data_IF_135618858389
#
_entry.id   IF_135618858389
#
_cell.length_a   1.000
_cell.length_b   1.000
_cell.length_c   1.000
_cell.angle_alpha   90.00
_cell.angle_beta   90.00
_cell.angle_gamma   90.00
#
_symmetry.space_group_name_H-M   'P 1'
#
loop_
_entity.id
_entity.type
_entity.pdbx_description
1 polymer ?
#
# COMPACT_ATOMS: atom_id res chain seq x y z
N UNK A 1 -62.47 13.97 9.54
CA UNK A 1 -60.98 13.80 9.99
C UNK A 1 -61.08 11.91 10.06
N UNK A 2 -60.00 12.31 9.18
CA UNK A 2 -59.33 10.80 8.77
C UNK A 2 -57.89 11.40 9.27
N UNK A 3 -57.63 10.53 10.60
CA UNK A 3 -56.44 10.21 11.13
C UNK A 3 -55.14 10.24 10.58
N UNK A 4 -53.91 10.87 11.26
CA UNK A 4 -52.86 10.61 10.50
C UNK A 4 -51.85 9.41 11.16
N UNK A 5 -51.12 9.10 9.54
CA UNK A 5 -50.65 7.37 9.73
C UNK A 5 -49.44 7.94 11.10
N UNK A 6 -49.06 7.12 11.94
CA UNK A 6 -47.82 7.04 12.71
C UNK A 6 -46.86 6.88 11.82
N UNK A 7 -46.09 7.94 11.89
CA UNK A 7 -44.62 7.17 11.38
C UNK A 7 -43.76 6.10 11.99
N UNK A 8 -43.28 4.99 11.80
CA UNK A 8 -42.75 4.26 12.59
C UNK A 8 -41.42 4.99 12.66
N UNK A 9 -41.04 5.05 13.83
CA UNK A 9 -39.71 5.73 14.24
C UNK A 9 -38.65 4.89 14.00
N UNK A 10 -37.52 5.83 12.70
CA UNK A 10 -36.22 4.74 12.97
C UNK A 10 -35.78 4.95 13.83
N UNK A 11 -34.90 3.55 14.26
CA UNK A 11 -34.28 3.52 15.52
C UNK A 11 -32.87 3.87 15.41
N UNK A 12 -32.94 4.79 16.41
CA UNK A 12 -31.28 5.63 16.65
C UNK A 12 -30.32 4.52 16.59
N UNK A 13 -29.12 4.37 16.09
CA UNK A 13 -27.74 3.75 15.97
C UNK A 13 -27.61 3.42 16.79
N UNK A 14 -27.64 2.27 17.32
CA UNK A 14 -27.66 1.37 18.76
C UNK A 14 -26.21 2.03 19.17
N UNK A 15 -25.72 2.77 20.45
CA UNK A 15 -24.60 2.81 20.88
C UNK A 15 -23.89 1.58 20.65
N UNK A 16 -22.96 1.20 20.23
CA UNK A 16 -21.76 0.06 20.17
C UNK A 16 -21.95 -0.18 21.66
N UNK A 17 -22.02 -1.70 21.85
CA UNK A 17 -21.69 -2.34 23.09
C UNK A 17 -20.60 -2.22 23.31
N UNK A 18 -20.05 -1.48 25.14
CA UNK A 18 -19.31 -1.42 25.85
C UNK A 18 -18.13 -2.02 25.83
N UNK A 19 -18.43 -3.66 25.93
CA UNK A 19 -17.42 -4.44 24.81
C UNK A 19 -17.81 -5.15 23.71
N UNK A 20 -17.10 -6.17 22.83
CA UNK A 20 -17.37 -6.33 21.60
C UNK A 20 -15.88 -6.76 21.09
N UNK A 21 -15.92 -7.39 19.98
CA UNK A 21 -14.53 -7.89 18.73
C UNK A 21 -14.18 -6.10 18.01
N UNK A 22 -12.76 -6.35 18.05
CA UNK A 22 -12.45 -5.37 17.35
C UNK A 22 -11.14 -5.47 16.55
N UNK A 23 -10.48 -4.80 15.89
CA UNK A 23 -9.17 -4.70 15.43
C UNK A 23 -8.52 -3.34 15.81
N UNK A 24 -7.05 -3.37 16.38
CA UNK A 24 -5.99 -2.96 16.51
C UNK A 24 -5.41 -2.51 15.63
N UNK A 25 -4.93 -1.59 14.91
CA UNK A 25 -4.30 -1.68 14.00
C UNK A 25 -3.23 -0.68 14.11
N UNK A 26 -1.83 -0.69 14.48
CA UNK A 26 -0.94 -0.49 14.72
C UNK A 26 -0.01 0.61 13.58
N UNK A 27 0.19 2.09 13.52
CA UNK A 27 0.48 2.77 12.45
C UNK A 27 1.53 2.17 12.08
N UNK A 28 1.95 2.58 10.70
CA UNK A 28 3.28 2.57 10.25
C UNK A 28 4.35 3.68 10.45
N UNK A 29 4.88 4.04 9.12
CA UNK A 29 6.18 5.17 9.67
C UNK A 29 5.22 6.15 9.71
N UNK A 30 4.30 6.85 9.93
CA UNK A 30 3.60 7.61 10.31
C UNK A 30 4.15 8.77 11.46
N UNK A 31 4.19 7.92 12.44
CA UNK A 31 5.10 8.25 13.43
C UNK A 31 6.31 9.14 13.58
N UNK A 32 7.18 8.92 12.32
CA UNK A 32 7.83 9.86 11.87
C UNK A 32 7.81 10.70 11.18
N UNK A 33 6.45 11.18 11.00
CA UNK A 33 6.21 12.27 10.19
C UNK A 33 5.59 13.08 11.37
N UNK A 34 5.85 14.93 11.77
CA UNK A 34 6.78 15.82 12.38
C UNK A 34 5.26 16.44 12.13
N UNK A 35 5.09 18.18 11.92
CA UNK A 35 3.56 18.62 11.53
C UNK A 35 2.07 17.76 11.11
N UNK A 36 2.62 17.39 10.16
CA UNK A 36 1.90 16.76 8.76
C UNK A 36 1.04 15.72 9.54
N UNK A 37 1.69 15.30 10.26
CA UNK A 37 0.87 13.56 10.82
C UNK A 37 -0.49 13.41 11.04
N UNK A 38 -1.51 14.74 10.79
CA UNK A 38 -2.96 14.39 11.04
C UNK A 38 -3.59 13.92 9.51
N UNK A 39 -2.75 14.76 8.22
CA UNK A 39 -3.25 14.09 7.02
C UNK A 39 -2.52 13.14 6.32
N UNK A 40 -1.57 12.40 7.12
CA UNK A 40 -1.49 10.94 7.03
C UNK A 40 -2.44 9.95 7.58
N UNK A 41 -2.89 10.16 8.47
CA UNK A 41 -4.07 9.62 9.83
C UNK A 41 -5.01 9.14 8.82
N UNK A 42 -5.39 10.74 8.11
CA UNK A 42 -6.82 10.78 7.78
C UNK A 42 -6.43 9.82 6.44
N UNK A 43 -6.00 10.28 5.63
CA UNK A 43 -5.38 9.53 4.00
C UNK A 43 -5.66 8.00 4.33
N UNK A 44 -4.77 7.17 5.63
CA UNK A 44 -4.98 6.31 6.17
C UNK A 44 -6.07 5.46 6.64
N UNK A 45 -7.25 6.29 6.76
CA UNK A 45 -8.59 5.82 7.02
C UNK A 45 -9.25 6.00 6.26
N UNK A 46 -9.21 6.67 5.54
CA UNK A 46 -9.96 6.88 3.69
C UNK A 46 -9.31 5.36 3.24
N UNK A 47 -8.05 5.15 3.24
CA UNK A 47 -7.80 4.00 2.61
C UNK A 47 -7.99 2.75 3.01
N UNK A 48 -8.97 2.55 4.87
CA UNK A 48 -8.72 1.69 4.90
C UNK A 48 -10.49 1.34 5.29
N UNK A 49 -10.99 2.72 5.20
CA UNK A 49 -12.93 2.75 4.63
C UNK A 49 -13.27 2.31 2.84
N UNK A 50 -11.82 2.27 2.31
CA UNK A 50 -11.69 1.72 0.55
C UNK A 50 -11.77 0.53 0.92
N UNK A 51 -10.98 0.01 1.59
CA UNK A 51 -10.36 -1.78 2.14
C UNK A 51 -11.86 -2.25 2.37
N UNK A 52 -12.49 -1.82 3.43
CA UNK A 52 -13.73 -2.06 3.82
C UNK A 52 -15.38 -2.17 3.09
N UNK A 53 -15.34 -1.23 1.89
CA UNK A 53 -16.38 -1.32 0.67
C UNK A 53 -16.70 -2.41 0.58
N UNK A 54 -18.34 -2.84 0.09
CA UNK A 54 -18.88 -3.65 0.13
C UNK A 54 -18.74 -5.05 1.26
N UNK A 55 -18.24 -4.63 2.39
CA UNK A 55 -17.80 -6.25 3.28
C UNK A 55 -19.16 -6.68 4.30
N UNK A 56 -20.51 -6.08 3.62
CA UNK A 56 -21.85 -6.30 4.67
C UNK A 56 -22.28 -6.22 5.75
N UNK A 57 -21.78 -5.14 6.15
CA UNK A 57 -22.00 -4.65 7.27
C UNK A 57 -21.80 -3.07 7.57
N UNK A 58 -21.94 -2.54 8.87
CA UNK A 58 -21.58 -1.59 9.50
C UNK A 58 -20.51 -1.50 9.69
N UNK A 59 -19.15 -0.71 10.14
CA UNK A 59 -17.87 -0.55 10.55
C UNK A 59 -18.02 0.82 11.15
N UNK A 60 -16.93 0.99 12.02
CA UNK A 60 -16.52 2.15 12.75
C UNK A 60 -15.16 2.47 12.77
N UNK A 61 -14.31 3.45 13.04
CA UNK A 61 -13.20 3.12 13.01
C UNK A 61 -12.57 4.54 14.24
N UNK A 62 -11.95 4.54 15.29
CA UNK A 62 -11.62 4.97 16.25
C UNK A 62 -10.15 5.32 16.09
N UNK A 63 -9.95 6.57 16.36
CA UNK A 63 -8.46 7.06 16.28
C UNK A 63 -7.75 6.93 18.04
N UNK A 64 -6.61 6.55 17.99
CA UNK A 64 -5.79 6.58 19.25
C UNK A 64 -4.59 6.91 18.26
N UNK A 65 -3.46 7.29 19.69
CA UNK A 65 -2.03 7.95 19.38
C UNK A 65 -1.28 6.58 18.99
N UNK A 66 -0.66 6.45 17.20
CA UNK A 66 -0.50 5.69 16.95
C UNK A 66 -0.93 4.28 16.51
N UNK A 67 -2.09 4.06 16.87
CA UNK A 67 -3.25 3.09 16.80
C UNK A 67 -4.54 3.72 16.13
N UNK A 68 -4.91 2.46 15.31
CA UNK A 68 -6.62 2.78 14.77
C UNK A 68 -7.23 1.93 15.36
N UNK A 69 -8.70 1.79 16.30
CA UNK A 69 -9.40 0.46 16.49
C UNK A 69 -10.18 0.79 15.66
N UNK A 70 -10.67 -0.87 14.88
CA UNK A 70 -11.62 -1.00 13.98
C UNK A 70 -12.47 -1.71 14.25
N UNK A 71 -13.76 -1.77 14.04
CA UNK A 71 -14.86 -2.58 14.61
C UNK A 71 -16.27 -2.32 13.71
N UNK A 72 -16.94 -3.46 13.99
CA UNK A 72 -18.35 -3.00 12.98
C UNK A 72 -19.66 -4.43 13.33
N UNK A 73 -20.39 -4.52 12.54
CA UNK A 73 -21.57 -5.81 12.72
C UNK A 73 -20.85 -6.34 11.60
N UNK A 74 -19.59 -7.07 11.87
CA UNK A 74 -19.18 -8.02 10.95
C UNK A 74 -18.38 -8.84 11.56
N UNK A 75 -18.07 -9.95 10.73
CA UNK A 75 -17.14 -11.37 11.16
C UNK A 75 -15.25 -10.36 11.54
N UNK A 76 -15.15 -10.70 12.89
CA UNK A 76 -13.42 -10.26 12.90
C UNK A 76 -12.71 -10.47 11.92
N UNK A 77 -13.31 -12.16 11.72
CA UNK A 77 -12.00 -12.50 10.25
C UNK A 77 -11.94 -11.55 8.99
N UNK A 78 -13.18 -11.26 8.53
CA UNK A 78 -13.50 -10.56 7.44
C UNK A 78 -12.63 -8.92 7.73
N UNK A 79 -12.79 -8.56 9.06
CA UNK A 79 -12.19 -6.90 8.98
C UNK A 79 -10.69 -7.12 9.04
N UNK A 80 -10.26 -8.17 9.90
CA UNK A 80 -8.54 -8.56 10.10
C UNK A 80 -8.29 -9.28 8.73
N UNK A 81 -8.84 -9.65 7.58
CA UNK A 81 -8.82 -9.79 6.12
C UNK A 81 -8.67 -8.80 5.18
N UNK A 82 -9.46 -8.01 5.21
CA UNK A 82 -9.27 -6.39 4.63
C UNK A 82 -8.10 -5.68 5.52
N UNK A 83 -8.17 -5.32 6.61
CA UNK A 83 -7.40 -4.59 7.17
C UNK A 83 -5.58 -4.76 6.72
N UNK A 84 -5.24 -6.09 6.57
CA UNK A 84 -3.99 -7.04 6.38
C UNK A 84 -3.72 -6.25 5.26
N UNK A 85 -4.38 -5.87 4.37
CA UNK A 85 -3.90 -5.58 2.54
C UNK A 85 -3.82 -3.57 2.77
N UNK A 86 -3.92 -2.94 4.03
CA UNK A 86 -3.84 -1.68 4.22
C UNK A 86 -2.75 -1.10 4.11
N UNK A 87 -1.98 -0.50 3.38
CA UNK A 87 -0.46 -0.10 3.56
C UNK A 87 -0.77 1.36 4.22
N UNK A 88 0.36 1.14 5.35
CA UNK A 88 0.52 1.82 6.27
C UNK A 88 0.31 1.81 7.53
N UNK A 89 -0.32 0.00 8.33
CA UNK A 89 -0.16 -0.56 9.26
C UNK A 89 0.85 -1.49 9.22
N UNK A 90 1.63 -1.49 10.26
CA UNK A 90 2.55 -2.50 10.61
C UNK A 90 2.30 -3.60 11.30
N UNK A 91 0.95 -3.45 12.12
CA UNK A 91 0.25 -4.50 12.59
C UNK A 91 -1.03 -4.58 13.02
N UNK A 92 -1.75 -5.94 12.33
CA UNK A 92 -2.95 -6.17 12.47
C UNK A 92 -3.49 -7.40 13.71
N UNK A 93 -4.21 -6.46 14.76
CA UNK A 93 -4.21 -7.37 16.31
C UNK A 93 -5.76 -7.84 16.16
N UNK A 94 -6.33 -8.82 15.78
CA UNK A 94 -7.81 -8.93 16.49
C UNK A 94 -7.84 -8.85 18.28
N UNK A 95 -8.37 -8.73 18.53
CA UNK A 95 -8.98 -7.82 20.04
C UNK A 95 -9.86 -7.73 20.22
N UNK A 96 -10.31 -7.75 21.68
CA UNK A 96 -11.61 -7.44 22.63
C UNK A 96 -11.33 -6.43 23.75
N UNK A 97 -12.49 -5.73 23.29
CA UNK A 97 -12.79 -4.23 23.50
C UNK A 97 -13.70 -4.35 24.89
N UNK A 98 -13.11 -3.99 26.16
CA UNK A 98 -13.98 -3.85 27.28
C UNK A 98 -13.50 -2.84 28.04
N UNK A 99 -14.38 -2.62 29.20
CA UNK A 99 -14.24 -1.80 30.04
C UNK A 99 -12.80 -1.57 30.73
N UNK A 100 -12.27 -0.47 30.92
CA UNK A 100 -10.86 -0.15 32.20
C UNK A 100 -11.20 -0.42 33.17
N UNK A 101 -11.71 -1.34 33.36
CA UNK A 101 -11.31 -2.34 34.87
C UNK A 101 -10.77 -3.76 35.18
N UNK A 102 -9.83 -3.50 36.44
CA UNK A 102 -9.22 -4.98 36.26
C UNK A 102 -10.07 -6.08 36.13
N UNK A 103 -11.25 -6.42 36.87
CA UNK A 103 -12.20 -7.40 36.61
C UNK A 103 -12.40 -7.94 34.94
N UNK A 104 -12.78 -7.09 34.20
CA UNK A 104 -13.39 -6.76 32.80
C UNK A 104 -12.13 -7.43 32.25
N UNK A 105 -11.03 -6.52 32.29
CA UNK A 105 -9.35 -7.28 31.46
C UNK A 105 -9.52 -8.24 31.66
N UNK A 106 -8.94 -8.48 32.94
CA UNK A 106 -8.58 -10.13 33.92
C UNK A 106 -9.39 -10.85 33.01
N UNK A 107 -10.63 -11.09 33.15
CA UNK A 107 -11.50 -11.78 32.69
C UNK A 107 -11.83 -12.25 31.23
N UNK A 108 -11.29 -11.20 30.21
CA UNK A 108 -10.83 -11.67 29.02
C UNK A 108 -9.61 -11.63 28.72
N UNK A 109 -8.58 -11.69 29.35
CA UNK A 109 -7.53 -12.48 29.13
C UNK A 109 -6.99 -13.47 29.99
N UNK A 110 -7.83 -13.89 30.39
CA UNK A 110 -8.24 -15.69 30.73
C UNK A 110 -9.38 -16.08 29.90
N UNK A 111 -9.96 -15.96 29.45
CA UNK A 111 -10.74 -16.42 28.05
C UNK A 111 -10.16 -16.96 27.18
N UNK A 112 -9.26 -15.69 26.76
CA UNK A 112 -8.28 -15.73 25.30
C UNK A 112 -7.10 -16.59 25.55
N UNK A 113 -6.56 -16.64 26.61
CA UNK A 113 -5.65 -17.90 27.19
C UNK A 113 -6.71 -19.19 27.28
N UNK A 114 -7.69 -19.43 27.78
CA UNK A 114 -7.91 -20.69 27.99
C UNK A 114 -8.58 -21.43 26.46
N UNK A 115 -8.83 -20.70 25.94
CA UNK A 115 -9.68 -20.92 24.29
C UNK A 115 -8.09 -21.57 23.45
N UNK A 116 -6.75 -20.28 23.76
CA UNK A 116 -5.66 -20.56 23.35
C UNK A 116 -5.38 -22.40 23.35
N UNK A 117 -5.52 -22.51 24.84
CA UNK A 117 -5.09 -24.25 25.70
C UNK A 117 -5.59 -25.30 25.07
N UNK A 118 -6.94 -25.01 25.37
CA UNK A 118 -7.92 -26.02 24.49
C UNK A 118 -7.48 -26.51 23.19
N UNK A 119 -6.68 -25.85 22.07
CA UNK A 119 -6.57 -26.06 21.20
C UNK A 119 -5.13 -26.51 21.30
N UNK A 120 -4.29 -26.44 22.19
CA UNK A 120 -2.73 -26.32 22.05
C UNK A 120 -2.43 -26.30 23.14
N UNK A 121 -2.72 -27.91 24.00
CA UNK A 121 -2.04 -27.84 25.46
C UNK A 121 -0.43 -27.81 25.67
N UNK A 122 -0.18 -27.39 26.73
CA UNK A 122 0.98 -26.83 27.00
C UNK A 122 1.39 -25.43 26.80
N UNK A 123 0.72 -24.42 26.24
CA UNK A 123 1.52 -23.40 25.37
C UNK A 123 2.29 -22.48 26.79
N UNK A 124 3.23 -22.32 26.39
CA UNK A 124 3.66 -21.07 27.17
C UNK A 124 3.24 -19.63 27.37
N UNK A 125 3.22 -18.44 27.74
CA UNK A 125 2.29 -17.24 27.38
C UNK A 125 3.46 -16.26 28.51
N UNK A 126 2.94 -15.15 27.89
CA UNK A 126 3.69 -13.75 28.74
C UNK A 126 2.46 -12.92 28.63
N UNK A 127 2.50 -12.44 29.65
CA UNK A 127 1.44 -10.84 29.48
C UNK A 127 2.29 -9.23 29.32
N UNK A 128 1.80 -8.49 28.41
CA UNK A 128 2.30 -7.33 28.37
C UNK A 128 1.26 -6.31 28.59
N UNK A 129 1.55 -4.89 29.02
CA UNK A 129 0.79 -4.15 29.24
C UNK A 129 1.21 -2.83 28.78
N UNK A 130 0.14 -2.24 27.92
CA UNK A 130 0.73 -0.54 27.35
C UNK A 130 -0.34 0.13 28.01
N UNK A 131 -0.11 1.28 29.05
CA UNK A 131 -0.82 2.01 29.33
C UNK A 131 -0.56 3.69 28.76
N UNK A 132 -1.65 4.07 28.15
CA UNK A 132 -2.28 5.58 27.81
C UNK A 132 -2.59 6.10 29.01
N UNK A 133 -3.69 5.54 29.88
CA UNK A 133 -4.33 6.33 30.98
C UNK A 133 -3.19 5.73 32.50
N UNK A 134 -2.03 6.98 32.84
CA UNK A 134 -1.79 7.13 33.56
C UNK A 134 -2.21 7.13 35.27
N UNK A 135 -3.42 7.18 35.13
CA UNK A 135 -4.23 7.08 36.60
C UNK A 135 -4.87 5.70 36.80
N UNK A 136 -4.80 4.94 36.08
CA UNK A 136 -4.88 3.37 36.38
C UNK A 136 -4.05 2.75 37.84
N UNK A 137 -5.40 2.44 38.37
CA UNK A 137 -4.57 1.49 39.82
C UNK A 137 -2.85 0.78 39.75
N UNK A 138 -2.59 0.49 38.93
CA UNK A 138 -1.77 -0.20 38.80
C UNK A 138 -0.71 0.03 37.83
N UNK A 139 0.38 -0.04 37.87
CA UNK A 139 1.75 0.90 36.95
C UNK A 139 1.39 -0.53 35.98
N UNK A 140 2.17 -0.83 34.92
CA UNK A 140 2.34 -1.70 33.40
C UNK A 140 2.69 -3.11 34.20
N UNK A 141 3.94 -3.13 35.00
CA UNK A 141 4.45 -3.89 35.20
C UNK A 141 4.22 -4.74 36.68
N UNK A 142 3.63 -3.97 37.27
CA UNK A 142 2.70 -4.81 38.46
C UNK A 142 1.15 -5.55 38.08
N UNK A 143 0.57 -4.49 36.99
CA UNK A 143 -0.51 -5.41 36.22
C UNK A 143 -0.57 -6.62 35.53
N UNK A 144 0.93 -6.47 34.69
CA UNK A 144 1.00 -7.89 34.13
C UNK A 144 1.64 -9.09 34.97
N UNK A 145 2.58 -8.52 36.49
CA UNK A 145 2.31 -9.73 37.37
C UNK A 145 1.10 -10.00 37.69
N UNK A 146 0.17 -9.37 38.32
CA UNK A 146 -1.09 -9.57 38.44
C UNK A 146 -1.95 -10.41 37.48
N UNK A 147 -2.04 -9.74 36.23
CA UNK A 147 -2.57 -10.51 35.34
C UNK A 147 -2.04 -12.12 35.00
N UNK A 148 -0.36 -12.56 35.16
CA UNK A 148 0.04 -12.82 34.73
C UNK A 148 -0.42 -14.48 36.29
N UNK A 149 -0.24 -14.21 37.58
CA UNK A 149 -1.21 -14.90 38.64
C UNK A 149 -2.09 -15.05 38.37
N UNK A 150 -3.53 -14.57 37.93
CA UNK A 150 -4.75 -14.63 37.99
C UNK A 150 -5.11 -15.94 36.49
N UNK A 151 -4.44 -15.78 35.47
CA UNK A 151 -4.28 -16.47 34.63
C UNK A 151 -3.94 -18.18 35.00
N UNK A 152 -2.71 -18.20 35.72
CA UNK A 152 -2.56 -19.14 36.58
C UNK A 152 -3.23 -20.14 37.37
N UNK A 153 -3.93 -19.24 38.17
CA UNK A 153 -5.12 -19.32 39.34
C UNK A 153 -6.14 -19.71 38.30
N UNK A 154 -6.39 -19.43 37.01
CA UNK A 154 -7.76 -19.79 36.99
C UNK A 154 -7.74 -21.04 35.89
N UNK A 155 -6.56 -21.17 35.21
CA UNK A 155 -5.94 -22.06 33.92
C UNK A 155 -5.16 -23.29 34.72
N UNK A 156 -4.45 -23.24 36.12
CA UNK A 156 -3.74 -23.93 36.29
C UNK A 156 -2.13 -23.94 35.61
N UNK A 157 -1.44 -25.14 35.92
CA UNK A 157 0.01 -25.13 35.18
C UNK A 157 -0.14 -24.59 33.90
N UNK A 158 0.35 -23.10 33.76
CA UNK A 158 0.58 -22.70 32.25
C UNK A 158 2.48 -22.39 32.48
N UNK A 159 3.18 -22.76 31.71
CA UNK A 159 4.30 -21.89 31.60
C UNK A 159 4.64 -20.70 30.96
N UNK A 160 5.43 -19.64 31.63
CA UNK A 160 5.58 -18.03 31.66
C UNK A 160 6.83 -18.11 30.79
N UNK A 161 6.99 -17.19 29.67
CA UNK A 161 8.09 -17.21 28.76
C UNK A 161 7.91 -15.97 28.60
N UNK A 162 8.66 -15.17 28.98
CA UNK A 162 9.04 -13.40 28.86
C UNK A 162 9.82 -13.31 27.62
N UNK A 163 10.41 -13.92 26.95
CA UNK A 163 11.22 -13.96 25.95
C UNK A 163 10.62 -14.13 24.41
N UNK A 164 10.12 -15.43 24.18
CA UNK A 164 9.31 -15.97 22.95
C UNK A 164 8.44 -16.60 23.27
N UNK A 165 7.20 -16.37 24.19
CA UNK A 165 5.88 -17.02 24.29
C UNK A 165 5.19 -17.51 23.45
N UNK A 166 4.57 -18.88 23.32
CA UNK A 166 3.79 -18.69 22.22
C UNK A 166 2.18 -18.60 21.97
N UNK A 167 1.77 -17.79 23.13
CA UNK A 167 0.48 -16.36 22.87
C UNK A 167 1.24 -15.94 23.96
N UNK A 168 1.09 -14.38 23.04
CA UNK A 168 1.57 -12.83 23.95
C UNK A 168 0.07 -12.25 24.15
N UNK A 169 -0.42 -12.33 25.27
CA UNK A 169 -1.65 -11.17 25.72
C UNK A 169 -0.78 -9.55 26.12
N UNK A 170 -1.26 -9.25 24.92
CA UNK A 170 -1.35 -8.16 24.75
C UNK A 170 -2.18 -7.07 25.45
N UNK A 171 -2.35 -6.43 26.19
CA UNK A 171 -2.78 -5.26 26.96
C UNK A 171 -2.82 -3.56 26.69
N UNK A 172 -3.88 -3.04 25.94
CA UNK A 172 -3.88 -1.62 25.77
C UNK A 172 -4.76 -1.21 26.68
N UNK A 173 -4.57 0.00 27.88
CA UNK A 173 -5.23 0.37 28.56
C UNK A 173 -5.50 1.92 28.03
N UNK A 174 -6.89 1.93 27.69
CA UNK A 174 -7.05 3.72 27.74
C UNK A 174 -8.00 3.78 28.76
N UNK A 175 -8.14 5.54 28.68
CA UNK A 175 -9.27 6.07 29.74
C UNK A 175 -10.53 5.44 29.76
N UNK A 176 -11.36 4.96 28.72
CA UNK A 176 -12.77 4.62 28.79
C UNK A 176 -12.50 2.91 28.55
N UNK A 177 -11.98 2.38 27.60
CA UNK A 177 -11.75 1.12 27.16
C UNK A 177 -10.74 0.84 26.95
N UNK A 178 -10.20 -0.26 27.69
CA UNK A 178 -9.27 -1.57 26.97
C UNK A 178 -9.14 -2.59 25.63
N UNK A 179 -7.91 -3.00 26.03
CA UNK A 179 -8.13 -3.69 24.69
C UNK A 179 -7.18 -4.87 24.89
N UNK A 180 -7.59 -6.05 24.56
CA UNK A 180 -6.55 -7.04 24.88
C UNK A 180 -6.75 -8.32 23.20
N UNK A 181 -5.56 -8.01 23.45
CA UNK A 181 -5.20 -9.37 22.12
C UNK A 181 -4.15 -10.24 22.24
N UNK A 182 -4.09 -11.26 21.64
CA UNK A 182 -3.67 -12.25 21.51
C UNK A 182 -3.32 -13.39 20.44
N UNK A 183 -3.44 -12.80 19.43
CA UNK A 183 -2.66 -12.51 17.95
C UNK A 183 -2.22 -11.46 17.62
N UNK A 184 -1.01 -11.31 16.60
CA UNK A 184 -0.37 -10.18 16.03
C UNK A 184 -0.17 -10.28 14.28
N UNK A 185 -0.93 -10.43 13.70
CA UNK A 185 -0.17 -10.44 12.22
C UNK A 185 0.34 -9.53 11.92
N UNK A 186 1.57 -10.01 10.98
CA UNK A 186 2.52 -8.46 9.97
C UNK A 186 1.55 -8.11 9.16
N UNK A 187 1.10 -6.95 9.37
CA UNK A 187 0.64 -5.56 8.40
C UNK A 187 1.94 -5.28 7.17
N UNK A 188 1.31 -4.49 6.57
CA UNK A 188 2.48 -4.09 5.12
C UNK A 188 3.48 -2.81 5.14
N UNK A 189 3.19 -2.40 6.45
CA UNK A 189 3.60 -1.12 6.92
C UNK A 189 3.64 -0.15 5.54
N UNK A 190 4.70 0.59 5.88
CA UNK A 190 5.23 1.81 5.01
C UNK A 190 4.01 3.04 5.11
N UNK A 191 4.19 4.29 4.17
CA UNK A 191 3.48 5.05 4.08
C UNK A 191 1.85 5.05 3.66
N UNK A 192 0.71 5.80 4.29
CA UNK A 192 -0.36 5.23 3.32
C UNK A 192 -0.70 5.74 1.68
N UNK A 193 -1.27 4.81 0.76
CA UNK A 193 -1.18 4.99 -0.62
C UNK A 193 -1.92 6.42 -0.41
N UNK A 194 -1.34 7.39 -1.78
CA UNK A 194 -2.08 9.12 -2.01
C UNK A 194 -0.80 10.06 -1.32
N UNK A 195 0.15 9.36 -0.28
CA UNK A 195 0.57 10.47 0.42
C UNK A 195 2.10 10.75 0.31
N UNK A 196 2.44 10.21 -1.09
CA UNK A 196 3.62 10.54 -1.59
C UNK A 196 3.21 11.32 -2.96
N UNK A 197 2.16 11.67 -3.79
CA UNK A 197 2.14 11.72 -4.93
C UNK A 197 1.59 10.62 -5.66
N UNK A 198 1.57 10.93 -7.03
CA UNK A 198 0.93 9.56 -8.51
C UNK A 198 2.27 9.17 -8.80
N UNK A 199 2.23 7.84 -9.48
CA UNK A 199 3.29 7.25 -10.34
C UNK A 199 2.12 6.62 -11.39
N UNK A 200 3.04 6.35 -12.74
CA UNK A 200 2.44 5.25 -13.52
C UNK A 200 3.53 4.30 -13.68
N UNK A 201 3.28 3.30 -13.41
CA UNK A 201 4.09 1.71 -13.78
C UNK A 201 4.16 0.99 -14.35
N UNK A 202 5.34 1.23 -15.38
CA UNK A 202 5.35 0.26 -16.28
C UNK A 202 5.17 -1.25 -16.09
N UNK A 203 3.89 -1.88 -16.25
CA UNK A 203 3.98 -3.57 -16.01
C UNK A 203 4.06 -4.21 -17.00
N UNK A 204 4.48 -5.26 -16.55
CA UNK A 204 4.92 -6.13 -17.59
C UNK A 204 4.29 -7.63 -16.71
N UNK A 205 4.26 -9.16 -17.67
CA UNK A 205 3.49 -9.97 -16.81
C UNK A 205 5.01 -10.73 -16.06
N UNK A 206 5.58 -10.58 -16.10
CA UNK A 206 6.96 -10.76 -15.25
C UNK A 206 7.03 -10.53 -13.47
N UNK A 207 7.41 -11.10 -12.85
CA UNK A 207 7.89 -11.08 -11.44
C UNK A 207 7.89 -9.27 -10.48
N UNK A 208 9.01 -8.92 -11.67
CA UNK A 208 9.50 -7.54 -11.26
C UNK A 208 8.71 -6.39 -11.11
N UNK A 209 7.98 -6.09 -12.22
CA UNK A 209 7.29 -4.99 -11.92
C UNK A 209 6.12 -4.82 -11.19
N UNK A 210 5.16 -6.01 -11.11
CA UNK A 210 4.10 -5.64 -9.55
C UNK A 210 4.98 -5.59 -8.61
N UNK A 211 5.61 -6.40 -8.39
CA UNK A 211 7.02 -6.63 -7.00
C UNK A 211 7.28 -4.76 -6.75
N UNK A 212 7.77 -4.18 -7.65
CA UNK A 212 8.51 -2.36 -7.85
C UNK A 212 6.99 -1.83 -7.80
N UNK A 213 6.02 -2.06 -8.10
CA UNK A 213 4.69 -1.38 -8.06
C UNK A 213 4.45 -1.26 -6.67
N UNK A 214 4.03 -2.52 -5.97
CA UNK A 214 3.77 -2.74 -4.46
C UNK A 214 5.11 -1.99 -3.07
N UNK A 215 6.11 -2.06 -4.23
CA UNK A 215 6.99 -1.48 -2.77
C UNK A 215 7.05 0.70 -3.32
N UNK A 216 6.60 0.88 -4.68
CA UNK A 216 6.42 2.01 -4.38
C UNK A 216 5.05 2.52 -3.68
N UNK A 217 4.48 1.77 -3.59
CA UNK A 217 3.05 1.89 -2.78
C UNK A 217 3.05 1.88 -1.57
N UNK A 218 4.24 1.14 -0.73
CA UNK A 218 4.66 0.75 0.38
C UNK A 218 5.26 2.43 1.03
N UNK A 219 5.58 2.92 0.04
CA UNK A 219 6.25 4.47 0.10
C UNK A 219 5.37 5.74 -0.34
N UNK A 220 4.31 5.32 -0.30
CA UNK A 220 2.92 6.21 -0.14
C UNK A 220 2.54 6.72 -1.32
N UNK A 221 3.36 6.61 -2.78
CA UNK A 221 2.46 6.62 -4.03
C UNK A 221 1.39 5.73 -4.72
N UNK A 222 0.35 6.64 -4.95
CA UNK A 222 -0.84 6.00 -5.73
C UNK A 222 -0.44 5.66 -7.31
N UNK A 223 -0.30 4.61 -7.53
CA UNK A 223 -0.37 3.74 -8.57
C UNK A 223 -1.81 3.42 -9.87
N UNK A 224 -0.90 4.22 -10.78
CA UNK A 224 -2.15 3.66 -12.37
C UNK A 224 -0.96 3.08 -12.64
N UNK A 225 -0.62 1.80 -14.21
CA UNK A 225 -0.24 1.15 -14.55
C UNK A 225 -0.03 1.04 -16.11
N UNK A 226 0.42 0.73 -17.00
CA UNK A 226 0.57 1.21 -18.41
C UNK A 226 1.37 -0.51 -18.79
N UNK A 227 0.58 -1.09 -19.40
CA UNK A 227 0.99 -2.16 -19.97
C UNK A 227 1.55 -2.11 -21.36
N UNK A 228 2.31 -2.21 -22.05
CA UNK A 228 2.56 -2.28 -23.84
C UNK A 228 2.66 -3.85 -24.48
N UNK A 229 1.81 -4.12 -25.35
CA UNK A 229 1.67 -5.62 -26.75
C UNK A 229 2.33 -5.47 -27.33
N UNK A 230 2.49 -6.78 -27.83
CA UNK A 230 3.05 -6.41 -29.06
C UNK A 230 1.95 -6.61 -30.20
N UNK A 231 0.49 -6.08 -29.90
CA UNK A 231 -0.27 -6.19 -30.58
C UNK A 231 0.13 -5.24 -32.02
N UNK A 232 -0.38 -5.75 -33.18
CA UNK A 232 -1.17 -6.79 -33.49
C UNK A 232 -0.33 -7.92 -33.99
N UNK A 233 0.64 -8.39 -33.67
CA UNK A 233 1.50 -9.35 -33.82
C UNK A 233 1.87 -10.72 -32.47
N UNK A 234 1.32 -9.97 -31.48
CA UNK A 234 0.89 -11.30 -30.46
C UNK A 234 -0.55 -11.35 -30.00
N UNK A 235 -0.65 -12.13 -29.25
CA UNK A 235 -1.94 -12.33 -28.95
C UNK A 235 -2.36 -11.26 -27.35
N UNK A 236 -3.85 -11.32 -27.30
CA UNK A 236 -4.19 -10.97 -26.10
C UNK A 236 -3.56 -11.11 -24.57
N UNK A 237 -3.38 -12.70 -24.40
CA UNK A 237 -2.95 -13.26 -22.49
C UNK A 237 -2.16 -12.41 -22.12
N UNK A 238 -0.78 -11.59 -22.33
CA UNK A 238 0.05 -10.43 -21.88
C UNK A 238 -0.87 -9.22 -21.35
N UNK A 239 -2.36 -9.02 -22.16
CA UNK A 239 -3.16 -7.82 -21.44
C UNK A 239 -3.65 -8.46 -20.64
N UNK A 240 -4.20 -9.99 -20.57
CA UNK A 240 -5.35 -10.44 -19.58
C UNK A 240 -4.54 -10.33 -18.22
N UNK A 241 -2.88 -11.27 -18.36
CA UNK A 241 -2.09 -11.12 -17.53
C UNK A 241 -1.86 -9.87 -16.83
N UNK A 242 -1.49 -8.72 -17.50
CA UNK A 242 -1.29 -7.38 -17.08
C UNK A 242 -2.55 -7.11 -16.30
N UNK A 243 -3.93 -7.44 -16.56
CA UNK A 243 -5.06 -7.22 -15.89
C UNK A 243 -5.32 -8.02 -14.77
N UNK A 244 -4.59 -8.85 -14.46
CA UNK A 244 -4.60 -9.97 -13.53
C UNK A 244 -3.78 -9.00 -12.41
N UNK A 245 -2.66 -9.00 -12.63
CA UNK A 245 -1.91 -8.32 -12.21
C UNK A 245 -1.64 -6.83 -11.42
N UNK A 246 -2.79 -5.93 -11.97
CA UNK A 246 -3.23 -4.82 -12.10
C UNK A 246 -4.12 -5.09 -10.59
N UNK A 247 -4.84 -6.02 -10.99
CA UNK A 247 -6.30 -6.38 -10.16
C UNK A 247 -6.09 -6.60 -8.86
N UNK A 248 -4.41 -7.49 -8.47
CA UNK A 248 -4.29 -7.53 -7.19
C UNK A 248 -3.48 -6.69 -6.97
N UNK A 249 -2.65 -6.12 -7.45
CA UNK A 249 -2.33 -5.12 -6.70
C UNK A 249 -3.43 -3.71 -6.09
N UNK A 250 -4.32 -3.44 -7.40
CA UNK A 250 -5.46 -2.55 -6.41
C UNK A 250 -6.13 -3.05 -5.02
N UNK A 251 -5.88 -4.20 -4.59
CA UNK A 251 -6.16 -4.51 -3.47
C UNK A 251 -5.04 -4.19 -2.17
N UNK A 252 -4.45 -3.09 -2.50
CA UNK A 252 -3.60 -2.18 -1.58
C UNK A 252 -3.65 -1.41 -1.93
N UNK A 253 -4.01 -0.77 -3.12
CA UNK A 253 -4.56 0.95 -3.14
C UNK A 253 -5.82 1.14 -3.26
N UNK A 254 -6.40 2.47 -3.37
CA UNK A 254 -7.55 2.73 -3.85
C UNK A 254 -7.40 2.36 -5.55
N UNK A 255 -8.71 1.79 -6.18
CA UNK A 255 -8.52 1.35 -7.35
C UNK A 255 -8.07 2.18 -8.89
N UNK A 256 -6.21 1.80 -9.19
CA UNK A 256 -5.96 1.99 -10.56
C UNK A 256 -6.02 1.55 -11.72
N UNK A 257 -5.86 2.45 -12.50
CA UNK A 257 -6.29 2.14 -14.13
C UNK A 257 -5.09 1.45 -14.79
N UNK A 258 -5.77 0.64 -15.78
CA UNK A 258 -4.56 -0.02 -16.52
C UNK A 258 -4.88 0.40 -17.97
N UNK A 259 -3.65 1.15 -17.90
CA UNK A 259 -3.16 1.79 -19.81
C UNK A 259 -2.89 0.53 -20.50
N UNK A 260 -3.16 0.16 -21.55
CA UNK A 260 -2.92 -0.59 -22.69
C UNK A 260 -2.48 -0.11 -24.02
N UNK A 261 -1.07 0.02 -24.01
CA UNK A 261 -0.55 0.51 -25.06
C UNK A 261 -0.29 -0.41 -26.41
N UNK A 262 -0.57 -0.80 -27.61
CA UNK A 262 -0.27 -1.30 -28.40
C UNK A 262 1.14 -0.70 -29.52
N UNK A 263 2.84 -1.75 -29.24
CA UNK A 263 3.75 -1.38 -29.37
C UNK A 263 4.26 -2.05 -30.27
N UNK A 264 3.27 -3.22 -31.20
CA UNK A 264 3.79 -3.88 -32.52
C UNK A 264 4.67 -3.18 -33.31
N UNK A 265 3.66 -2.55 -34.00
CA UNK A 265 4.28 -1.32 -35.22
C UNK A 265 5.21 -0.62 -35.32
N UNK A 266 5.32 -0.24 -34.03
CA UNK A 266 6.24 0.64 -33.96
C UNK A 266 7.60 -0.18 -33.28
N UNK A 267 7.52 -1.03 -33.25
CA UNK A 267 8.88 -2.24 -32.56
C UNK A 267 9.26 -2.93 -34.44
N UNK A 268 8.24 -2.94 -35.11
CA UNK A 268 8.70 -2.81 -36.48
C UNK A 268 9.15 -1.76 -36.91
N UNK A 269 9.11 -0.52 -36.63
CA UNK A 269 9.09 0.53 -37.39
C UNK A 269 10.26 0.91 -36.85
N UNK A 270 11.09 0.84 -35.45
CA UNK A 270 12.08 0.56 -34.99
C UNK A 270 13.38 0.20 -35.52
N UNK A 271 13.20 -1.47 -36.21
CA UNK A 271 13.82 -2.19 -37.01
C UNK A 271 14.18 -1.81 -38.32
N UNK A 272 13.00 -1.07 -38.83
CA UNK A 272 13.19 -0.89 -40.54
C UNK A 272 13.99 0.81 -40.26
N UNK A 273 13.86 1.26 -39.23
CA UNK A 273 15.20 3.07 -38.58
C UNK A 273 15.92 2.15 -38.75
N UNK A 274 16.46 1.17 -38.96
CA UNK A 274 18.15 0.82 -38.42
C UNK A 274 18.74 0.42 -37.07
N UNK A 275 17.57 -0.01 -35.99
CA UNK A 275 18.09 -0.27 -34.55
C UNK A 275 19.21 -1.29 -34.33
N UNK A 276 18.47 -2.36 -35.28
CA UNK A 276 20.09 -3.81 -35.27
C UNK A 276 20.11 -3.71 -33.03
N UNK A 277 21.11 -3.79 -33.06
CA UNK A 277 21.42 -4.56 -31.89
C UNK A 277 21.17 -3.38 -30.51
N UNK A 278 20.58 -2.33 -31.10
CA UNK A 278 19.96 -1.70 -30.09
C UNK A 278 18.54 -1.58 -29.89
N UNK A 279 18.07 -2.32 -30.62
CA UNK A 279 16.35 -2.61 -30.72
C UNK A 279 15.87 -2.96 -29.39
N UNK A 280 16.54 -3.54 -28.23
CA UNK A 280 15.85 -3.40 -27.24
C UNK A 280 15.83 -2.19 -26.56
N UNK A 281 16.95 -1.32 -26.37
CA UNK A 281 17.36 -0.69 -25.37
C UNK A 281 15.88 0.62 -26.59
N UNK A 282 16.30 0.89 -27.63
CA UNK A 282 15.34 1.81 -28.40
C UNK A 282 14.17 1.75 -27.93
N UNK A 283 13.53 0.32 -28.00
CA UNK A 283 12.29 -0.11 -27.27
C UNK A 283 11.74 0.56 -26.16
N UNK A 284 12.60 0.00 -25.37
CA UNK A 284 12.23 0.99 -23.85
C UNK A 284 12.23 2.27 -23.68
N UNK A 285 12.90 3.07 -24.63
CA UNK A 285 13.24 4.52 -24.87
C UNK A 285 12.00 4.72 -24.96
N UNK A 286 11.24 3.97 -26.23
CA UNK A 286 10.10 4.52 -26.72
C UNK A 286 8.77 4.19 -25.66
N UNK A 287 8.75 2.96 -24.89
CA UNK A 287 8.17 2.94 -23.94
C UNK A 287 8.36 3.96 -23.06
N UNK A 288 9.40 4.46 -22.26
CA UNK A 288 9.16 5.23 -21.23
C UNK A 288 9.05 6.66 -21.63
N UNK A 289 9.06 7.13 -23.01
CA UNK A 289 8.96 8.35 -23.61
C UNK A 289 7.22 8.51 -23.66
N UNK A 290 6.95 7.25 -24.40
CA UNK A 290 5.19 7.49 -24.62
C UNK A 290 4.80 7.19 -22.85
N UNK A 291 5.13 6.64 -21.93
CA UNK A 291 5.11 6.60 -20.83
C UNK A 291 4.98 7.63 -19.96
N UNK A 292 6.28 8.29 -19.97
CA UNK A 292 6.50 10.45 -19.56
C UNK A 292 5.55 11.23 -20.47
N UNK A 293 4.58 10.75 -21.57
CA UNK A 293 3.79 11.66 -22.26
C UNK A 293 2.72 11.08 -21.47
N UNK A 294 2.31 10.13 -21.22
CA UNK A 294 0.86 9.46 -21.06
C UNK A 294 0.61 9.97 -19.43
N UNK A 295 1.89 10.01 -18.39
CA UNK A 295 1.80 10.58 -17.24
C UNK A 295 0.80 12.09 -17.02
N UNK A 296 0.94 12.63 -18.24
CA UNK A 296 0.75 14.10 -18.20
C UNK A 296 -0.59 13.91 -18.10
N UNK A 297 -1.45 13.02 -18.57
CA UNK A 297 -2.70 12.99 -18.83
C UNK A 297 -2.94 12.31 -17.76
N UNK A 298 -2.65 11.41 -16.57
CA UNK A 298 -2.61 10.98 -15.54
C UNK A 298 -2.56 11.46 -14.44
N UNK A 299 -1.62 13.02 -14.39
CA UNK A 299 -1.24 13.41 -12.97
C UNK A 299 0.02 12.69 -12.59
N UNK A 300 0.77 12.14 -13.22
CA UNK A 300 1.69 10.96 -12.71
C UNK A 300 2.69 12.23 -12.24
N UNK A 301 3.72 12.01 -11.31
CA UNK A 301 4.89 12.54 -10.99
C UNK A 301 6.06 11.90 -11.27
N UNK A 302 6.08 10.90 -11.32
CA UNK A 302 7.01 9.59 -11.41
C UNK A 302 6.55 8.47 -12.36
N UNK A 303 7.59 7.55 -12.40
CA UNK A 303 7.82 5.99 -13.05
C UNK A 303 7.91 5.23 -12.40
N UNK A 304 7.34 3.86 -12.60
CA UNK A 304 8.17 2.83 -11.99
C UNK A 304 8.35 1.65 -12.60
N UNK A 305 9.68 1.54 -12.50
CA UNK A 305 10.04 0.36 -12.85
C UNK A 305 10.65 -0.73 -12.05
N UNK A 306 9.80 -2.41 -12.64
CA UNK A 306 10.42 -3.44 -12.70
C UNK A 306 12.27 -3.81 -12.63
N UNK A 307 12.70 -2.51 -13.47
CA UNK A 307 14.25 -2.83 -13.05
C UNK A 307 15.44 -3.01 -12.42
N UNK A 308 16.20 -4.31 -12.23
CA UNK A 308 17.01 -4.22 -11.30
C UNK A 308 18.65 -4.72 -12.20
N UNK A 309 19.52 -4.42 -11.19
CA UNK A 309 21.20 -4.24 -11.70
C UNK A 309 21.26 -5.26 -11.92
N UNK A 310 22.08 -5.36 -13.24
CA UNK A 310 23.09 -6.93 -13.88
C UNK A 310 22.25 -7.75 -13.97
N UNK A 311 20.64 -7.84 -14.01
CA UNK A 311 19.89 -9.15 -14.12
C UNK A 311 19.86 -9.75 -15.96
N UNK A 312 19.58 -8.70 -16.72
CA UNK A 312 19.49 -8.38 -18.08
C UNK A 312 20.29 -7.98 -18.63
N UNK A 313 20.59 -8.26 -20.19
CA UNK A 313 21.96 -7.12 -20.45
C UNK A 313 21.22 -5.64 -21.02
N UNK A 314 20.08 -5.59 -21.28
CA UNK A 314 19.25 -4.10 -21.26
C UNK A 314 19.53 -3.14 -19.97
N UNK A 315 19.70 -4.27 -18.47
CA UNK A 315 19.74 -3.50 -17.50
C UNK A 315 21.06 -3.30 -16.83
N UNK A 316 22.04 -2.89 -17.64
CA UNK A 316 23.23 -2.38 -17.16
C UNK A 316 23.42 -1.09 -16.68
N UNK A 317 24.25 -0.23 -15.62
CA UNK A 317 24.06 1.30 -16.19
C UNK A 317 23.91 1.86 -17.23
N UNK A 318 24.75 1.58 -18.26
CA UNK A 318 25.02 2.17 -19.45
C UNK A 318 23.29 2.03 -20.04
N UNK A 319 22.62 1.13 -20.28
CA UNK A 319 21.67 1.22 -20.59
C UNK A 319 20.40 1.73 -19.86
N UNK A 320 20.48 1.52 -18.68
CA UNK A 320 19.59 2.44 -17.84
C UNK A 320 19.32 3.85 -18.16
N UNK A 321 21.11 4.46 -17.81
CA UNK A 321 20.97 5.94 -18.01
C UNK A 321 20.91 6.20 -19.61
N UNK A 322 20.64 5.09 -20.50
CA UNK A 322 20.40 5.75 -21.83
C UNK A 322 19.05 5.50 -22.15
N UNK A 323 18.16 5.28 -21.23
CA UNK A 323 16.73 4.68 -20.93
C UNK A 323 15.95 5.94 -20.40
N UNK A 324 16.46 6.16 -19.55
CA UNK A 324 16.34 7.41 -18.14
C UNK A 324 16.37 8.42 -19.55
N UNK A 325 17.12 8.88 -19.96
CA UNK A 325 17.63 10.19 -21.06
C UNK A 325 16.13 10.22 -21.91
N UNK A 326 15.20 9.44 -22.16
CA UNK A 326 14.18 9.80 -22.69
C UNK A 326 12.90 9.87 -21.72
N UNK A 327 12.92 9.97 -20.64
CA UNK A 327 12.29 10.78 -19.53
C UNK A 327 12.03 11.81 -19.35
N UNK A 328 10.57 12.58 -19.30
CA UNK A 328 10.64 13.29 -18.77
C UNK A 328 10.05 13.76 -16.87
N UNK A 329 10.20 12.28 -16.67
CA UNK A 329 9.66 12.34 -15.29
C UNK A 329 10.89 11.51 -14.54
N UNK A 330 10.87 11.18 -13.06
CA UNK A 330 11.87 10.30 -12.59
C UNK A 330 11.30 9.11 -12.68
N UNK A 331 12.49 8.09 -12.74
CA UNK A 331 12.49 6.63 -13.37
C UNK A 331 12.66 5.87 -11.92
N UNK A 332 11.93 5.57 -11.16
CA UNK A 332 11.86 4.93 -9.99
C UNK A 332 12.72 3.72 -10.14
N UNK A 333 13.08 3.01 -9.67
CA UNK A 333 13.60 1.55 -9.86
C UNK A 333 13.53 1.20 -7.89
N UNK A 334 12.70 0.53 -7.60
CA UNK A 334 12.36 -0.18 -5.97
C UNK A 334 13.59 -1.10 -5.86
N UNK A 335 13.85 -1.85 -6.81
CA UNK A 335 14.53 -2.98 -7.05
C UNK A 335 15.69 -3.33 -7.69
N UNK A 336 16.36 -2.28 -8.03
CA UNK A 336 17.92 -1.84 -8.48
C UNK A 336 18.72 -2.56 -7.66
N UNK A 337 18.69 -3.12 -6.17
CA UNK A 337 19.54 -3.80 -5.72
C UNK A 337 19.38 -5.11 -5.32
N UNK A 338 18.42 -5.42 -6.18
CA UNK A 338 16.99 -6.66 -5.57
C UNK A 338 18.13 -8.26 -6.00
N UNK A 339 18.20 -9.21 -5.17
CA UNK A 339 18.27 -10.17 -6.18
C UNK A 339 17.26 -11.21 -6.31
N UNK A 340 17.25 -11.88 -7.33
CA UNK A 340 15.50 -12.23 -8.54
C UNK A 340 15.32 -13.10 -7.53
N UNK A 341 15.69 -14.14 -6.02
CA UNK A 341 14.99 -14.78 -5.33
C UNK A 341 14.27 -13.73 -4.33
N UNK A 342 15.05 -13.01 -3.64
CA UNK A 342 14.12 -11.73 -3.17
C UNK A 342 12.94 -10.82 -3.88
N UNK A 343 12.82 -11.10 -4.81
CA UNK A 343 11.51 -10.28 -5.77
C UNK A 343 10.65 -11.61 -6.28
N UNK A 344 10.84 -12.64 -6.22
CA UNK A 344 9.83 -13.89 -6.07
C UNK A 344 9.19 -14.29 -4.74
N UNK A 345 10.16 -14.16 -3.67
CA UNK A 345 9.75 -14.14 -2.15
C UNK A 345 8.28 -13.24 -2.50
N UNK A 346 8.91 -11.91 -2.03
CA UNK A 346 7.62 -10.82 -1.90
C UNK A 346 6.55 -10.97 -3.24
N UNK A 347 6.60 -11.60 -4.88
CA UNK A 347 5.68 -11.56 -5.31
C UNK A 347 4.88 -12.70 -4.60
N UNK A 348 5.24 -13.74 -4.34
CA UNK A 348 4.53 -14.94 -3.73
C UNK A 348 3.41 -13.90 -2.56
N UNK A 349 4.16 -12.98 -0.99
CA UNK A 349 3.99 -12.90 -0.39
C UNK A 349 2.64 -11.88 -0.69
N UNK A 350 2.32 -11.38 -2.07
CA UNK A 350 1.60 -10.05 -2.30
C UNK A 350 0.68 -10.60 -3.52
N UNK A 351 0.36 -12.06 -3.78
CA UNK A 351 0.02 -12.85 -4.78
C UNK A 351 0.17 -12.91 -5.93
N UNK A 352 1.37 -11.82 -6.82
CA UNK A 352 1.29 -11.87 -7.94
C UNK A 352 2.36 -13.48 -8.62
N UNK A 353 2.58 -13.79 -7.57
CA UNK A 353 3.50 -14.83 -8.87
C UNK A 353 2.44 -15.88 -9.11
N UNK A 354 1.99 -16.55 -9.11
CA UNK A 354 1.21 -17.64 -9.86
C UNK A 354 0.67 -16.44 -10.93
N UNK A 355 0.26 -16.05 -11.41
CA UNK A 355 0.06 -14.80 -12.39
C UNK A 355 1.22 -14.31 -13.13
N UNK A 356 2.36 -14.11 -12.49
CA UNK A 356 3.51 -13.95 -13.63
C UNK A 356 3.85 -15.26 -13.97
N UNK A 357 4.20 -16.27 -13.64
CA UNK A 357 4.37 -17.49 -14.03
C UNK A 357 3.58 -17.55 -15.69
N UNK A 358 2.23 -17.17 -15.36
CA UNK A 358 1.27 -17.55 -16.62
C UNK A 358 1.89 -17.55 -18.05
N UNK A 359 1.76 -18.16 -19.24
CA UNK A 359 2.64 -18.25 -20.09
C UNK A 359 2.26 -16.83 -21.20
N UNK A 360 2.95 -16.11 -21.80
CA UNK A 360 2.44 -15.61 -22.36
C UNK A 360 3.61 -14.89 -23.59
N UNK A 361 3.12 -13.84 -24.59
CA UNK A 361 4.09 -13.50 -25.59
C UNK A 361 4.82 -12.00 -25.40
N UNK A 362 5.52 -11.77 -24.86
CA UNK A 362 6.51 -10.95 -24.68
C UNK A 362 6.60 -9.95 -25.43
N UNK A 363 6.36 -8.91 -25.55
CA UNK A 363 6.27 -7.83 -26.69
C UNK A 363 7.67 -7.18 -26.86
N UNK A 364 8.93 -7.37 -25.99
CA UNK A 364 10.60 -7.32 -25.39
C UNK A 364 10.64 -8.14 -26.81
N UNK A 365 10.10 -9.59 -26.65
CA UNK A 365 10.91 -10.51 -27.61
C UNK A 365 10.43 -10.78 -28.96
N UNK A 366 9.72 -10.09 -29.20
CA UNK A 366 9.12 -10.26 -30.76
C UNK A 366 9.95 -10.37 -31.57
N UNK A 367 10.73 -9.16 -31.49
CA UNK A 367 11.85 -8.84 -32.47
C UNK A 367 13.51 -8.77 -31.89
N UNK A 368 13.45 -9.25 -30.42
CA UNK A 368 14.89 -9.12 -30.17
C UNK A 368 16.28 -9.86 -30.84
N UNK A 369 16.96 -9.01 -30.95
CA UNK A 369 18.32 -9.48 -31.79
C UNK A 369 19.03 -10.69 -30.92
N UNK A 370 19.88 -11.47 -31.80
CA UNK A 370 20.61 -12.35 -30.98
C UNK A 370 21.38 -11.91 -30.02
N UNK A 371 22.17 -10.74 -30.01
CA UNK A 371 23.08 -10.09 -29.43
C UNK A 371 22.51 -8.92 -28.66
N UNK A 372 21.77 -9.01 -27.42
CA UNK A 372 21.66 -7.16 -27.08
C UNK A 372 23.06 -6.54 -26.69
N UNK A 373 23.15 -5.07 -26.85
CA UNK A 373 23.83 -3.91 -26.35
C UNK A 373 24.08 -4.12 -25.36
N UNK A 374 25.35 -4.40 -24.30
CA UNK A 374 25.31 -3.76 -23.01
C UNK A 374 25.70 -2.49 -23.07
N UNK A 375 26.05 -1.92 -23.89
CA UNK A 375 26.32 -0.45 -23.74
C UNK A 375 25.59 0.16 -24.83
N UNK A 376 24.41 1.12 -25.14
CA UNK A 376 24.04 1.64 -26.06
C UNK A 376 24.44 2.89 -26.04
N UNK A 377 25.12 3.61 -27.56
CA UNK A 377 25.43 4.95 -27.35
C UNK A 377 24.04 5.53 -28.04
N UNK A 378 24.53 6.89 -27.00
CA UNK A 378 23.16 8.32 -27.33
C UNK A 378 23.15 8.06 -28.59
N UNK A 379 24.30 8.61 -28.97
CA UNK A 379 24.40 9.18 -30.92
C UNK A 379 23.63 8.61 -31.74
N UNK A 380 24.16 6.73 -31.26
CA UNK A 380 22.98 6.07 -32.27
C UNK A 380 21.87 5.28 -31.83
N UNK A 381 20.80 6.16 -30.87
CA UNK A 381 19.70 5.74 -30.63
C UNK A 381 18.86 7.00 -30.97
N UNK A 382 19.70 8.38 -31.05
CA UNK A 382 18.97 9.88 -31.50
C UNK A 382 18.73 9.21 -32.84
N UNK A 383 20.18 9.10 -33.34
CA UNK A 383 19.93 8.76 -35.39
C UNK A 383 19.15 7.87 -35.43
N UNK A 384 18.53 6.59 -34.98
CA UNK A 384 17.00 6.04 -35.35
C UNK A 384 15.96 6.31 -34.76
N UNK A 385 16.03 7.48 -33.52
CA UNK A 385 14.89 7.99 -33.10
C UNK A 385 14.64 9.05 -33.91
N UNK A 386 15.29 9.90 -34.64
CA UNK A 386 14.82 10.96 -35.53
C UNK A 386 14.43 10.31 -37.55
N UNK A 387 15.15 9.22 -37.33
CA UNK A 387 14.89 8.70 -38.82
C UNK A 387 13.06 7.54 -38.12
N UNK A 388 13.11 7.56 -37.16
CA UNK A 388 11.62 6.95 -37.07
C UNK A 388 10.19 7.95 -37.03
N UNK A 389 10.85 9.06 -36.54
CA UNK A 389 10.17 10.38 -36.34
C UNK A 389 9.10 9.53 -34.94
N UNK A 390 10.08 10.42 -33.74
CA UNK A 390 9.92 9.32 -32.45
C UNK A 390 8.42 9.98 -32.00
N UNK A 391 8.14 11.47 -32.20
CA UNK A 391 7.51 11.73 -31.80
C UNK A 391 5.88 11.68 -32.21
N UNK A 392 5.82 11.65 -33.66
CA UNK A 392 4.55 11.39 -34.33
C UNK A 392 4.37 9.92 -33.97
N UNK A 393 5.13 9.02 -33.55
CA UNK A 393 5.04 7.61 -32.78
C UNK A 393 4.14 7.47 -32.11
N UNK A 394 4.81 8.46 -30.71
CA UNK A 394 4.20 8.65 -29.85
C UNK A 394 2.54 8.90 -29.24
N UNK A 395 2.90 10.19 -30.29
CA UNK A 395 1.19 10.71 -30.45
C UNK A 395 0.47 9.66 -31.23
N UNK A 396 0.68 8.63 -32.12
CA UNK A 396 -0.31 7.67 -32.29
C UNK A 396 -0.55 6.80 -31.53
N UNK A 397 0.60 6.13 -30.93
CA UNK A 397 0.12 5.48 -29.91
C UNK A 397 -0.52 5.94 -28.80
N UNK A 398 -0.38 6.68 -28.49
CA UNK A 398 -1.37 7.82 -27.27
C UNK A 398 -2.64 8.20 -27.60
N UNK A 399 -3.37 7.73 -28.93
CA UNK A 399 -4.09 8.15 -29.47
C UNK A 399 -5.48 6.69 -29.55
N UNK A 400 -4.44 5.91 -29.65
CA UNK A 400 -5.17 4.37 -29.94
C UNK A 400 -5.23 3.50 -28.21
N UNK A 401 -4.61 4.46 -26.68
CA UNK A 401 -4.41 4.07 -25.78
C UNK A 401 -5.97 3.20 -25.63
N UNK A 402 -6.15 1.95 -24.70
CA UNK A 402 -6.73 1.25 -24.02
C UNK A 402 -7.00 1.23 -22.79
N UNK A 403 -7.97 2.06 -21.78
CA UNK A 403 -7.91 2.04 -20.69
C UNK A 403 -9.01 0.89 -19.84
N UNK A 404 -8.82 0.21 -18.94
CA UNK A 404 -9.47 -0.66 -18.08
C UNK A 404 -8.94 0.01 -16.65
N UNK A 405 -9.98 -1.12 -15.99
CA UNK A 405 -10.57 -0.45 -14.34
C UNK A 405 -10.40 -1.78 -13.60
N UNK A 406 -9.12 -2.24 -13.05
CA UNK A 406 -9.11 -3.62 -12.69
C UNK A 406 -9.75 -4.06 -10.91
N UNK A 407 -10.48 -5.04 -11.23
CA UNK A 407 -10.97 -4.89 -9.80
C UNK A 407 -12.34 -3.98 -9.14
N UNK A 408 -12.62 -3.13 -10.20
CA UNK A 408 -13.88 -2.52 -9.95
C UNK A 408 -15.44 -3.02 -11.00
N UNK A 409 -16.15 -3.61 -10.29
CA UNK A 409 -17.19 -4.04 -10.19
C UNK A 409 -18.29 -2.78 -10.66
N UNK A 410 -18.09 -1.86 -11.92
CA UNK A 410 -19.14 -1.38 -12.37
C UNK A 410 -20.06 -0.42 -11.79
N UNK A 411 -19.82 0.01 -10.40
CA UNK A 411 -20.40 1.14 -9.98
C UNK A 411 -19.11 2.14 -9.64
N UNK A 412 -19.25 3.29 -9.83
CA UNK A 412 -18.36 4.81 -9.69
C UNK A 412 -17.04 4.42 -9.32
N UNK A 413 -16.76 4.97 -11.14
CA UNK A 413 -15.27 5.70 -11.04
C UNK A 413 -15.95 6.98 -10.46
N UNK A 414 -14.72 6.72 -9.59
CA UNK A 414 -15.34 7.95 -8.63
C UNK A 414 -15.26 9.13 -9.20
N UNK A 415 -15.57 10.28 -9.39
CA UNK A 415 -15.41 11.33 -10.04
C UNK A 415 -14.42 12.23 -9.13
N UNK A 416 -14.86 12.39 -7.63
CA UNK A 416 -13.90 12.56 -6.92
C UNK A 416 -12.41 12.44 -6.63
N UNK A 417 -11.72 11.44 -7.43
CA UNK A 417 -10.71 10.87 -7.88
C UNK A 417 -10.04 12.17 -8.35
N UNK A 418 -10.45 12.93 -8.88
CA UNK A 418 -10.38 13.99 -9.83
C UNK A 418 -9.70 16.02 -8.55
N UNK A 419 -10.67 15.67 -7.20
CA UNK A 419 -10.15 16.80 -6.57
C UNK A 419 -8.81 17.09 -6.36
N UNK A 420 -8.21 18.66 -6.20
CA UNK A 420 -7.05 18.63 -5.76
C UNK A 420 -6.74 18.47 -4.75
N UNK A 421 -5.36 17.34 -4.12
CA UNK A 421 -4.93 17.59 -2.80
C UNK A 421 -4.48 18.96 -2.77
N UNK A 422 -4.93 19.04 -2.05
CA UNK A 422 -4.71 20.30 -0.65
C UNK A 422 -3.13 19.97 -0.61
N UNK A 423 -2.55 20.68 -1.77
CA UNK A 423 -1.06 21.29 -1.61
C UNK A 423 -1.20 22.68 -0.40
N UNK A 424 -0.53 22.66 0.43
CA UNK A 424 -0.08 23.96 1.29
C UNK A 424 0.38 24.50 0.72
N UNK A 425 -0.13 25.46 0.52
CA UNK A 425 0.19 27.10 -0.40
C UNK A 425 1.22 27.70 0.50
N UNK A 426 2.27 27.76 -0.17
CA UNK A 426 3.69 28.58 0.23
C UNK A 426 3.01 30.08 0.97
N UNK A 427 3.55 30.00 2.08
CA UNK A 427 3.43 31.55 2.84
C UNK A 427 2.24 32.45 2.82
N UNK A 428 1.40 32.30 3.85
CA UNK A 428 0.79 34.08 4.17
C UNK A 428 1.59 34.39 5.53
N UNK A 429 2.21 35.39 5.43
CA UNK A 429 3.06 35.71 6.79
C UNK A 429 1.96 35.64 8.09
N UNK A 430 2.65 35.62 8.94
CA UNK A 430 1.46 35.51 10.29
C UNK A 430 2.18 36.76 10.71
N UNK A 431 1.06 37.59 11.32
CA UNK A 431 1.13 38.93 11.78
C UNK A 431 2.22 38.57 13.33
N UNK A 432 2.92 40.13 12.66
CA UNK A 432 3.54 40.02 14.05
C UNK A 432 3.13 40.14 15.54
N UNK A 433 3.15 39.74 17.07
CA UNK A 433 2.57 40.19 17.85
C UNK A 433 4.09 40.89 18.40
N UNK A 434 3.82 42.17 18.45
CA UNK A 434 4.38 43.23 19.28
C UNK A 434 4.75 42.38 20.51
N UNK A 435 6.28 42.31 20.99
CA UNK A 435 6.71 42.49 22.51
C UNK A 435 7.20 43.45 23.18
N UNK A 436 6.25 43.85 23.89
CA UNK A 436 6.91 44.67 24.63
C UNK A 436 8.13 44.78 25.07
N UNK A 437 8.88 45.82 24.97
CA UNK A 437 10.77 45.82 25.67
C UNK A 437 10.22 46.63 26.86
N UNK A 438 10.43 45.75 27.97
CA UNK A 438 11.16 46.57 28.75
C UNK A 438 12.26 45.58 29.81
N UNK A 439 13.16 47.25 29.40
CA UNK A 439 14.24 46.50 30.32
C UNK A 439 14.65 47.82 30.71
N UNK A 440 15.16 48.46 31.89
CA UNK A 440 15.55 49.50 32.35
C UNK A 440 17.47 48.94 32.62
N UNK A 441 18.05 50.41 32.44
CA UNK A 441 18.90 50.59 33.29
C UNK A 441 19.73 49.80 34.50
N UNK A 442 21.21 49.51 34.15
CA UNK A 442 22.29 50.10 35.17
C UNK A 442 23.62 50.18 34.63
N UNK A 443 24.00 50.74 34.27
CA UNK A 443 25.69 51.74 35.07
C UNK A 443 27.09 50.68 34.69
N UNK A 444 27.78 50.88 33.22
CA UNK A 444 29.51 51.92 33.61
C UNK A 444 29.59 52.15 33.10
#
# INVERSE_FOLDING_TARGET
MPGEPSIPSVPAPRAPSPSGPCVLLKHGEIFLKGRNRHLFTERLHDNLRGALRGIGGSTWIKSGQNVTVLGGEVPLEDLVERARRVIGFNSVEPALRVPSTVPDITKTAVEALAAARTERPGISFAVRVKRRNKDFEMTSSQFERFLGARVREALGPLPVNLSSPDVLVSVEIDHKESYVSWTRHQGPGGLPVGSSGRALVLLSGGYDSPVAAYRAMRRGLRCDFVHFTGAPYTNAASVYKAYALARELNRYQPGGRLHVIALGQAQKQLAIAGAGRLQVVAQRRLMVRAASALAGRTRAEALVTGDSLGQVASQTLANMAAVDEAATLPVLRPLVGWEKQEIIDEARSIGTAEISVLPDEDCCKLLAPPRVTLRAGLTDLHTVEKRLDLDDVVDGLLRDIQVMYPGNSGEEADPGADRPDHRPEPGRPVPSVCATEQSGSVSS
#
